data_IF_551775377670
#
_entry.id   IF_551775377670
#
_cell.length_a   1.000
_cell.length_b   1.000
_cell.length_c   1.000
_cell.angle_alpha   90.00
_cell.angle_beta   90.00
_cell.angle_gamma   90.00
#
_symmetry.space_group_name_H-M   'P 1'
#
loop_
_entity.id
_entity.type
_entity.pdbx_description
1 polymer ?
#
# COMPACT_ATOMS: atom_id res chain seq x y z
N UNK A 1 -45.47 -8.00 -54.59
CA UNK A 1 -45.35 -8.90 -53.47
C UNK A 1 -43.90 -7.80 -53.38
N UNK A 2 -43.62 -7.39 -52.55
CA UNK A 2 -42.02 -6.68 -52.88
C UNK A 2 -41.71 -6.44 -50.95
N UNK A 3 -40.57 -7.68 -50.94
CA UNK A 3 -40.35 -7.35 -49.19
C UNK A 3 -39.20 -6.49 -49.04
N UNK A 4 -39.67 -5.55 -48.24
CA UNK A 4 -38.84 -4.34 -47.78
C UNK A 4 -38.02 -5.03 -46.75
N UNK A 5 -36.64 -4.74 -46.80
CA UNK A 5 -35.66 -5.37 -45.80
C UNK A 5 -35.60 -3.96 -45.13
N UNK A 6 -35.45 -3.95 -43.36
CA UNK A 6 -34.84 -2.42 -43.17
C UNK A 6 -33.33 -2.89 -42.64
N UNK A 7 -32.72 -2.21 -43.50
CA UNK A 7 -31.22 -1.56 -42.70
C UNK A 7 -31.06 -1.31 -41.63
N UNK A 8 -30.50 -2.36 -41.05
CA UNK A 8 -29.99 -2.26 -39.61
C UNK A 8 -29.07 -1.08 -39.52
N UNK A 9 -29.44 0.03 -39.07
CA UNK A 9 -28.20 1.19 -38.96
C UNK A 9 -27.37 0.74 -38.20
N UNK A 10 -25.92 0.24 -38.43
CA UNK A 10 -24.88 -0.36 -37.39
C UNK A 10 -24.58 1.58 -36.57
N UNK A 11 -24.71 1.68 -35.34
CA UNK A 11 -24.72 2.76 -34.87
C UNK A 11 -23.24 2.71 -34.33
N UNK A 12 -22.28 2.83 -34.93
CA UNK A 12 -20.58 2.71 -34.61
C UNK A 12 -20.24 4.08 -33.77
N UNK A 13 -21.17 4.25 -32.48
CA UNK A 13 -20.65 5.40 -31.38
C UNK A 13 -20.41 4.39 -30.23
N UNK A 14 -19.31 3.71 -30.02
CA UNK A 14 -18.80 3.09 -29.44
C UNK A 14 -17.88 4.14 -28.64
N UNK A 15 -18.58 5.33 -27.55
CA UNK A 15 -17.92 6.06 -26.49
C UNK A 15 -17.21 5.13 -25.86
N UNK A 16 -15.27 5.14 -25.78
CA UNK A 16 -15.04 4.55 -25.15
C UNK A 16 -15.32 5.09 -23.37
N UNK A 17 -16.52 4.18 -22.87
CA UNK A 17 -16.40 4.68 -21.63
C UNK A 17 -15.94 4.25 -20.83
N UNK A 18 -14.59 5.17 -20.41
CA UNK A 18 -13.47 5.02 -18.72
C UNK A 18 -14.30 5.20 -17.83
N UNK A 19 -13.64 3.75 -17.69
CA UNK A 19 -14.65 3.40 -16.32
C UNK A 19 -14.06 4.70 -15.39
N UNK A 20 -15.28 5.01 -14.13
CA UNK A 20 -14.73 5.90 -13.53
C UNK A 20 -13.67 5.73 -12.29
N UNK A 21 -13.56 4.34 -11.67
CA UNK A 21 -12.30 3.78 -11.30
C UNK A 21 -11.34 4.08 -11.79
N UNK A 22 -10.93 4.09 -13.05
CA UNK A 22 -9.86 4.27 -13.33
C UNK A 22 -9.44 6.06 -13.48
N UNK A 23 -10.17 6.78 -13.82
CA UNK A 23 -10.30 7.78 -13.99
C UNK A 23 -9.64 8.39 -12.68
N UNK A 24 -10.42 8.33 -11.63
CA UNK A 24 -10.19 8.85 -9.81
C UNK A 24 -8.93 8.28 -10.00
N UNK A 25 -8.34 6.71 -10.34
CA UNK A 25 -7.30 6.10 -9.76
C UNK A 25 -5.83 7.43 -10.45
N UNK A 26 -6.08 7.83 -11.53
CA UNK A 26 -4.96 8.30 -12.26
C UNK A 26 -4.98 9.79 -11.51
N UNK A 27 -6.24 10.02 -11.27
CA UNK A 27 -6.56 11.70 -10.90
C UNK A 27 -5.63 11.81 -9.53
N UNK A 28 -6.05 10.61 -8.55
CA UNK A 28 -5.29 10.33 -7.35
C UNK A 28 -3.88 10.35 -7.33
N UNK A 29 -3.21 9.47 -8.80
CA UNK A 29 -1.82 9.54 -8.72
C UNK A 29 -1.32 10.72 -9.43
N UNK A 30 -1.87 11.51 -9.70
CA UNK A 30 -1.13 12.80 -10.28
C UNK A 30 -1.44 13.61 -9.32
N UNK A 31 -2.34 13.99 -8.67
CA UNK A 31 -2.13 14.60 -7.26
C UNK A 31 -0.71 14.32 -6.15
N UNK A 32 -0.82 13.14 -5.93
CA UNK A 32 0.42 12.21 -5.06
C UNK A 32 1.51 13.21 -6.50
N UNK A 33 1.76 12.96 -7.50
CA UNK A 33 3.46 13.12 -7.90
C UNK A 33 3.08 15.18 -7.86
N UNK A 34 2.01 15.49 -7.83
CA UNK A 34 2.27 17.06 -8.06
C UNK A 34 2.85 17.70 -6.51
N UNK A 35 2.57 16.88 -5.68
CA UNK A 35 2.53 17.74 -4.07
C UNK A 35 3.99 16.64 -3.46
N UNK A 36 4.68 15.66 -4.06
CA UNK A 36 5.92 15.54 -3.98
C UNK A 36 6.90 15.23 -4.98
N UNK A 37 6.51 15.43 -5.90
CA UNK A 37 7.23 15.41 -7.38
C UNK A 37 8.51 16.27 -7.20
N UNK A 38 8.68 17.09 -6.46
CA UNK A 38 9.48 17.89 -6.30
C UNK A 38 11.12 17.06 -5.50
N UNK A 39 10.92 16.16 -4.43
CA UNK A 39 11.54 15.07 -3.40
C UNK A 39 12.30 14.39 -4.74
N UNK A 40 12.66 14.40 -5.94
CA UNK A 40 13.63 14.07 -7.03
C UNK A 40 15.09 15.09 -6.95
N UNK A 41 14.82 16.09 -6.56
CA UNK A 41 15.72 16.96 -6.06
C UNK A 41 16.22 17.27 -4.98
N UNK A 42 15.95 16.52 -3.81
CA UNK A 42 16.33 16.52 -2.66
C UNK A 42 17.68 15.48 -2.48
N UNK A 43 18.33 15.83 -1.72
CA UNK A 43 19.62 15.06 -1.17
C UNK A 43 19.42 14.52 -0.23
N UNK A 44 20.39 13.03 -0.02
CA UNK A 44 19.88 12.55 2.13
C UNK A 44 20.25 13.49 2.65
N UNK A 45 18.99 13.27 3.56
CA UNK A 45 19.19 13.95 4.46
C UNK A 45 20.41 13.70 5.86
N UNK A 46 21.26 14.79 6.53
CA UNK A 46 22.14 15.00 7.04
C UNK A 46 21.84 14.34 8.95
N UNK A 47 21.04 12.92 8.91
CA UNK A 47 20.38 12.32 10.43
C UNK A 47 20.57 11.30 10.02
N UNK A 48 18.99 10.59 10.25
CA UNK A 48 18.87 8.92 9.88
C UNK A 48 19.67 8.55 8.22
N UNK A 49 19.49 9.43 7.38
CA UNK A 49 19.87 8.98 6.07
C UNK A 49 21.23 8.45 5.94
N UNK A 50 22.05 9.08 6.73
CA UNK A 50 23.94 8.84 7.38
C UNK A 50 23.38 6.99 7.29
N UNK A 51 23.39 7.01 8.46
CA UNK A 51 22.88 5.31 9.20
C UNK A 51 22.29 4.30 8.32
N UNK A 52 20.98 4.72 7.88
CA UNK A 52 20.28 4.00 6.57
C UNK A 52 21.11 3.72 5.53
N UNK A 53 21.61 4.40 4.60
CA UNK A 53 21.48 4.54 3.97
C UNK A 53 23.56 4.90 3.08
N UNK A 54 23.46 6.16 3.44
CA UNK A 54 25.04 6.87 3.25
C UNK A 54 26.64 5.69 3.47
N UNK A 55 26.53 5.61 4.98
CA UNK A 55 27.91 4.66 5.63
C UNK A 55 27.67 3.46 6.47
N UNK A 56 26.01 2.85 5.99
CA UNK A 56 25.69 1.50 5.86
C UNK A 56 26.39 0.95 4.84
N UNK A 57 28.01 -0.17 5.12
CA UNK A 57 28.27 -0.60 4.31
C UNK A 57 27.22 -2.06 3.67
N UNK A 58 26.51 -2.93 4.11
CA UNK A 58 25.60 -3.69 3.97
C UNK A 58 24.41 -3.32 3.32
N UNK A 59 24.30 -1.94 3.15
CA UNK A 59 23.11 -1.22 1.88
C UNK A 59 23.76 -1.20 0.90
N UNK A 60 25.16 -0.12 0.89
CA UNK A 60 25.85 -0.21 -0.54
C UNK A 60 26.24 -1.65 -1.34
N UNK A 61 26.80 -2.44 -0.50
CA UNK A 61 26.93 -3.75 -1.25
C UNK A 61 25.90 -4.14 -2.06
N UNK A 62 24.76 -3.77 -1.92
CA UNK A 62 23.15 -3.95 -2.47
C UNK A 62 23.08 -5.48 -1.63
N UNK A 63 21.98 -6.12 -3.17
CA UNK A 63 21.76 -7.71 -2.58
C UNK A 63 22.76 -8.98 -2.52
N UNK A 64 23.68 -8.43 -2.07
CA UNK A 64 24.85 -9.88 -1.83
C UNK A 64 23.97 -11.10 -1.00
N UNK A 65 24.44 -11.91 -0.47
CA UNK A 65 24.14 -13.24 0.24
C UNK A 65 24.33 -12.32 1.94
N UNK A 66 25.34 -11.81 2.10
CA UNK A 66 25.96 -11.56 3.43
C UNK A 66 24.84 -10.54 3.98
N UNK A 67 24.98 -9.29 3.45
CA UNK A 67 24.14 -8.35 3.20
C UNK A 67 22.58 -8.72 3.77
N UNK A 68 21.68 -9.50 2.79
CA UNK A 68 20.65 -9.78 3.11
C UNK A 68 20.52 -10.96 4.32
N UNK A 69 21.79 -11.39 4.76
CA UNK A 69 21.50 -12.27 5.87
C UNK A 69 22.00 -11.54 7.20
N UNK A 70 22.50 -10.27 6.67
CA UNK A 70 22.67 -8.92 7.67
C UNK A 70 21.04 -8.71 7.77
N UNK A 71 20.72 -8.69 6.96
CA UNK A 71 19.04 -7.47 6.93
C UNK A 71 18.47 -8.30 8.31
N UNK A 72 18.32 -9.39 8.30
CA UNK A 72 17.45 -10.75 9.23
C UNK A 72 17.87 -10.94 10.69
N UNK A 73 19.34 -10.65 10.78
CA UNK A 73 19.83 -10.81 12.35
C UNK A 73 20.13 -9.06 13.17
N UNK A 74 20.76 -7.94 12.20
CA UNK A 74 21.24 -7.08 12.74
C UNK A 74 19.78 -6.46 13.85
N UNK A 75 20.17 -5.48 14.79
CA UNK A 75 19.44 -4.45 14.91
C UNK A 75 19.99 -2.82 15.07
N UNK A 76 20.56 -2.88 14.04
CA UNK A 76 21.09 -1.69 13.23
C UNK A 76 19.98 -0.63 13.56
N UNK A 77 20.58 0.98 14.26
CA UNK A 77 20.05 2.01 14.55
C UNK A 77 18.58 1.58 15.63
N UNK A 78 19.04 0.41 16.72
CA UNK A 78 18.14 0.22 17.22
C UNK A 78 16.80 -0.24 16.98
N UNK A 79 16.98 -0.99 15.05
CA UNK A 79 15.46 -1.22 14.56
C UNK A 79 15.40 -2.83 14.08
N UNK A 80 14.79 -3.59 14.13
CA UNK A 80 14.80 -4.87 13.81
C UNK A 80 13.68 -4.32 12.43
N UNK A 81 14.22 -4.32 11.02
CA UNK A 81 13.16 -3.75 10.21
C UNK A 81 14.08 -4.80 8.78
N UNK A 82 13.95 -6.10 8.50
CA UNK A 82 14.76 -6.41 7.31
C UNK A 82 14.48 -6.40 6.21
N UNK A 83 13.02 -6.47 6.06
CA UNK A 83 12.03 -5.61 4.67
C UNK A 83 12.54 -4.10 4.28
N UNK A 84 11.99 -3.33 5.23
CA UNK A 84 12.89 -2.30 5.19
C UNK A 84 14.64 -2.08 4.53
N UNK A 85 15.21 -2.63 5.15
CA UNK A 85 17.13 -3.05 4.61
C UNK A 85 16.87 -3.33 3.48
N UNK A 86 16.20 -4.65 2.48
CA UNK A 86 16.37 -5.01 1.99
C UNK A 86 15.43 -4.47 0.76
N UNK A 87 14.94 -3.43 1.08
CA UNK A 87 13.89 -2.56 0.05
C UNK A 87 15.42 -1.31 -0.11
N UNK A 88 15.80 -1.00 0.68
CA UNK A 88 16.99 0.00 0.32
C UNK A 88 18.30 -0.43 -0.42
N UNK A 89 18.41 -2.15 -0.10
CA UNK A 89 19.47 -2.87 -1.17
C UNK A 89 18.82 -2.97 -2.68
N UNK A 90 17.54 -2.80 -2.83
CA UNK A 90 17.01 -3.34 -4.19
C UNK A 90 17.22 -1.64 -4.31
N UNK A 91 16.93 -0.83 -4.00
CA UNK A 91 17.42 0.92 -4.55
C UNK A 91 18.66 0.71 -4.78
N UNK A 92 19.94 0.21 -4.50
CA UNK A 92 21.31 0.73 -4.70
C UNK A 92 21.63 0.01 -5.65
N UNK A 93 20.81 -1.75 -5.90
CA UNK A 93 20.99 -2.28 -6.89
C UNK A 93 20.32 -1.99 -8.30
N UNK A 94 19.36 -1.02 -8.20
CA UNK A 94 18.79 -0.57 -9.11
C UNK A 94 19.38 1.23 -9.70
N UNK A 95 19.34 2.02 -8.81
CA UNK A 95 20.17 3.45 -8.86
C UNK A 95 21.32 3.88 -8.40
N UNK A 96 21.87 2.69 -7.59
CA UNK A 96 23.31 3.38 -7.40
C UNK A 96 22.87 3.90 -5.71
N UNK A 97 23.59 5.51 -5.50
CA UNK A 97 23.53 6.11 -4.91
C UNK A 97 22.52 7.56 -5.60
N UNK A 98 21.53 7.39 -5.87
CA UNK A 98 21.13 8.43 -6.42
C UNK A 98 20.02 8.75 -5.24
N UNK A 99 20.09 9.66 -4.79
CA UNK A 99 18.84 10.58 -3.39
C UNK A 99 17.77 10.82 -4.17
N UNK A 100 17.66 11.05 -5.02
CA UNK A 100 16.38 11.53 -6.21
C UNK A 100 15.62 10.59 -6.34
N UNK A 101 16.42 9.01 -6.44
CA UNK A 101 15.76 7.80 -7.49
C UNK A 101 15.49 7.23 -5.63
N UNK A 102 15.88 7.36 -5.03
CA UNK A 102 15.34 6.69 -3.39
C UNK A 102 14.07 7.56 -3.01
N UNK A 103 14.15 8.59 -3.01
CA UNK A 103 12.83 9.85 -2.49
C UNK A 103 11.61 8.89 -3.49
N UNK A 104 12.11 8.66 -5.20
CA UNK A 104 11.24 8.86 -5.63
C UNK A 104 10.59 7.64 -5.55
N UNK A 105 11.29 6.42 -4.94
CA UNK A 105 10.62 5.14 -4.47
C UNK A 105 9.63 5.56 -3.28
N UNK A 106 9.74 6.02 -2.28
CA UNK A 106 8.81 6.24 -1.43
C UNK A 106 7.77 6.89 -2.07
N UNK A 107 7.33 8.02 -3.23
CA UNK A 107 6.71 8.21 -3.41
C UNK A 107 5.88 7.43 -3.99
N UNK A 108 6.35 6.47 -5.25
CA UNK A 108 5.76 5.28 -5.46
C UNK A 108 5.08 4.39 -4.59
N UNK A 109 5.57 3.86 -3.42
CA UNK A 109 4.98 3.40 -2.26
C UNK A 109 3.86 4.01 -2.13
N UNK A 110 3.59 5.77 -1.77
CA UNK A 110 2.48 5.85 -1.33
C UNK A 110 1.80 6.16 -2.35
N UNK A 111 2.02 6.32 -3.83
CA UNK A 111 1.12 6.03 -4.37
C UNK A 111 0.51 5.09 -4.69
N UNK A 112 1.24 3.83 -4.23
CA UNK A 112 0.08 2.63 -4.41
C UNK A 112 -0.66 2.26 -3.21
N UNK A 113 -0.40 2.99 -1.74
CA UNK A 113 -0.75 3.47 -0.69
C UNK A 113 -2.34 4.01 -1.25
N UNK A 114 -2.12 4.94 -1.55
CA UNK A 114 -3.24 5.93 -1.88
C UNK A 114 -4.38 4.77 -3.20
N UNK A 115 -3.67 4.58 -3.93
CA UNK A 115 -4.45 3.93 -4.74
C UNK A 115 -4.96 2.39 -4.15
N UNK A 116 -4.43 1.65 -3.21
CA UNK A 116 -5.14 0.90 -2.32
C UNK A 116 -5.94 1.15 -1.72
N UNK A 117 -5.94 1.88 -0.97
CA UNK A 117 -6.88 2.76 -0.02
C UNK A 117 -8.17 3.29 -0.58
N UNK A 118 -8.00 3.66 -1.79
CA UNK A 118 -9.17 4.28 -2.61
C UNK A 118 -10.04 2.55 -2.94
N UNK A 119 -9.78 2.00 -3.58
CA UNK A 119 -10.10 0.51 -3.61
C UNK A 119 -10.53 -0.48 -2.83
N UNK A 120 -10.23 -0.49 -1.31
CA UNK A 120 -10.44 -1.07 -0.72
C UNK A 120 -11.78 -0.75 -0.19
N UNK A 121 -11.85 0.84 0.21
CA UNK A 121 -12.51 1.80 0.56
C UNK A 121 -13.93 1.36 -0.48
N UNK A 122 -13.56 1.72 -1.63
CA UNK A 122 -14.93 1.42 -2.59
C UNK A 122 -15.58 -0.04 -2.79
N UNK A 123 -14.54 -1.01 -2.82
CA UNK A 123 -15.18 -2.83 -2.49
C UNK A 123 -15.93 -2.74 -1.00
N UNK A 124 -15.49 -2.68 -0.25
CA UNK A 124 -16.15 -2.03 0.72
C UNK A 124 -17.64 -1.41 1.26
N UNK A 125 -17.66 -0.08 1.32
CA UNK A 125 -18.93 0.80 1.14
C UNK A 125 -19.81 0.48 0.18
N UNK A 126 -19.14 0.38 -1.21
CA UNK A 126 -19.74 0.58 -2.88
C UNK A 126 -20.15 1.78 -2.85
N UNK A 127 -19.69 3.07 -2.27
CA UNK A 127 -19.62 4.47 -2.13
C UNK A 127 -18.41 4.96 -2.81
N UNK A 128 -18.02 5.05 -4.52
CA UNK A 128 -16.62 5.43 -5.31
C UNK A 128 -16.66 6.87 -4.56
N UNK A 129 -17.22 8.26 -4.73
CA UNK A 129 -17.20 8.92 -4.31
C UNK A 129 -16.35 9.47 -2.86
N UNK A 130 -16.78 9.37 -1.76
CA UNK A 130 -16.64 9.52 -0.50
C UNK A 130 -15.31 8.44 -0.41
N UNK A 131 -14.91 6.97 -0.67
CA UNK A 131 -13.87 6.11 -1.05
C UNK A 131 -12.90 7.64 -1.72
N UNK A 132 -12.82 8.27 -2.77
CA UNK A 132 -12.12 8.47 -3.31
C UNK A 132 -11.64 10.23 -2.87
N UNK A 133 -12.83 10.69 -1.52
CA UNK A 133 -12.62 11.60 -1.39
C UNK A 133 -11.78 11.48 -0.03
N UNK A 134 -11.95 10.34 0.78
CA UNK A 134 -10.88 10.32 1.88
C UNK A 134 -9.62 9.80 1.33
N UNK A 135 -9.42 9.05 0.01
CA UNK A 135 -7.90 8.45 -0.58
C UNK A 135 -7.74 10.26 -1.01
N UNK A 136 -8.10 10.83 -1.66
CA UNK A 136 -7.26 12.17 -1.70
C UNK A 136 -6.89 12.85 -0.61
N UNK A 137 -7.77 12.65 0.35
CA UNK A 137 -6.91 13.55 2.07
C UNK A 137 -5.83 12.97 2.30
N UNK A 138 -6.03 11.55 2.39
CA UNK A 138 -4.40 10.88 2.87
C UNK A 138 -3.29 10.64 2.00
N UNK A 139 -3.59 11.33 0.25
CA UNK A 139 -2.85 11.50 -0.71
C UNK A 139 -1.92 12.84 -0.06
N UNK A 140 -2.81 13.67 0.35
CA UNK A 140 -1.89 15.42 -0.13
C UNK A 140 -1.95 16.10 1.76
N UNK A 141 -2.25 14.92 2.67
CA UNK A 141 -2.14 14.78 4.24
C UNK A 141 -0.75 15.57 4.51
N UNK A 142 -0.67 16.60 5.52
CA UNK A 142 0.66 17.02 5.32
C UNK A 142 1.35 16.37 6.17
N UNK A 143 0.37 15.55 7.09
CA UNK A 143 1.06 14.69 8.03
C UNK A 143 2.14 13.20 7.49
N UNK A 144 1.99 13.03 6.38
CA UNK A 144 2.39 12.09 5.36
C UNK A 144 3.88 12.81 4.68
N UNK A 145 4.15 14.15 5.06
CA UNK A 145 5.18 14.63 4.31
C UNK A 145 6.42 13.87 4.81
N UNK A 146 7.17 13.90 6.13
CA UNK A 146 7.76 13.08 7.26
C UNK A 146 7.43 11.33 6.15
N UNK A 147 7.17 10.81 6.51
CA UNK A 147 6.68 9.13 5.59
C UNK A 147 7.29 9.45 4.21
N UNK A 148 6.90 10.35 3.29
CA UNK A 148 7.06 10.40 2.06
C UNK A 148 8.42 10.91 1.45
N UNK A 149 8.79 12.22 2.15
CA UNK A 149 9.49 12.76 1.55
C UNK A 149 11.29 12.25 2.31
N UNK A 150 11.13 11.65 3.58
CA UNK A 150 12.34 11.42 4.23
C UNK A 150 12.75 9.52 3.82
N UNK A 151 13.94 9.73 3.38
CA UNK A 151 14.50 8.57 2.73
C UNK A 151 14.31 7.23 3.86
N UNK A 152 14.87 7.36 4.85
CA UNK A 152 15.06 6.39 6.08
C UNK A 152 13.56 6.16 6.67
N UNK A 153 12.59 7.37 6.22
CA UNK A 153 10.98 7.05 6.48
C UNK A 153 10.41 5.52 5.96
N UNK A 154 11.00 5.37 5.16
CA UNK A 154 10.80 4.21 3.99
C UNK A 154 9.63 2.97 4.54
N UNK A 155 10.32 2.88 6.26
CA UNK A 155 9.66 2.16 6.85
C UNK A 155 8.32 2.06 7.23
N UNK A 156 7.53 3.46 6.95
CA UNK A 156 6.06 3.79 6.94
C UNK A 156 5.57 3.64 5.54
N UNK A 157 5.84 4.03 4.57
CA UNK A 157 5.31 3.50 3.35
C UNK A 157 5.06 2.62 2.79
N UNK A 158 6.08 1.64 3.34
CA UNK A 158 6.71 0.15 3.16
C UNK A 158 5.68 -0.59 4.74
N UNK A 159 5.20 -0.54 4.83
CA UNK A 159 4.96 -0.86 6.17
C UNK A 159 3.00 -0.55 5.94
N UNK A 160 3.06 0.16 5.31
CA UNK A 160 1.11 0.79 5.00
C UNK A 160 0.89 -0.37 3.82
N UNK A 161 1.95 -0.22 2.99
CA UNK A 161 1.55 -1.21 1.80
C UNK A 161 1.20 -2.27 1.84
N UNK A 162 2.20 -3.02 3.11
CA UNK A 162 1.73 -4.54 3.30
C UNK A 162 0.54 -4.51 3.74
N UNK A 163 0.28 -3.32 5.00
CA UNK A 163 -1.06 -3.37 5.86
C UNK A 163 -2.33 -3.57 5.03
N UNK A 164 -2.22 -2.53 3.95
CA UNK A 164 -2.97 -2.74 2.63
C UNK A 164 -3.42 -3.72 1.87
N UNK A 165 -2.64 -4.21 1.58
CA UNK A 165 -2.27 -5.59 0.66
C UNK A 165 -2.63 -6.79 1.53
N UNK A 166 -2.74 -7.09 2.99
CA UNK A 166 -3.35 -8.14 4.00
C UNK A 166 -4.13 -7.70 4.28
N UNK A 167 -5.25 -6.36 4.70
CA UNK A 167 -6.35 -6.35 4.33
C UNK A 167 -7.34 -6.80 3.09
N UNK A 168 -6.79 -6.40 1.98
CA UNK A 168 -7.20 -7.17 0.56
C UNK A 168 -7.17 -8.25 0.54
N UNK A 169 -6.27 -9.35 0.59
CA UNK A 169 -6.14 -10.48 1.12
C UNK A 169 -7.28 -11.12 1.81
N UNK A 170 -7.16 -10.22 3.45
CA UNK A 170 -8.83 -10.63 3.99
C UNK A 170 -9.74 -10.51 3.80
N UNK A 171 -10.23 -9.20 2.96
CA UNK A 171 -11.45 -9.22 1.93
C UNK A 171 -11.36 -10.25 1.43
N UNK A 172 -10.48 -11.02 0.42
CA UNK A 172 -11.10 -12.28 -0.21
C UNK A 172 -11.08 -13.47 0.46
N UNK A 173 -10.36 -13.61 1.50
CA UNK A 173 -11.22 -14.48 2.65
C UNK A 173 -12.22 -14.62 3.39
N UNK A 174 -12.82 -13.52 3.59
CA UNK A 174 -14.23 -13.20 3.94
C UNK A 174 -15.45 -13.70 2.41
N UNK A 175 -14.68 -13.01 1.19
CA UNK A 175 -15.64 -13.40 0.22
C UNK A 175 -15.83 -14.75 -0.04
N UNK A 176 -14.65 -15.55 -0.07
CA UNK A 176 -14.70 -16.48 -0.86
C UNK A 176 -13.86 -17.88 0.11
N UNK A 177 -13.83 -17.98 1.33
CA UNK A 177 -13.79 -19.11 2.26
C UNK A 177 -12.89 -19.57 2.26
N UNK A 178 -11.65 -19.59 1.17
CA UNK A 178 -10.46 -19.74 1.09
C UNK A 178 -9.41 -19.65 1.98
N UNK A 179 -9.01 -20.44 2.70
CA UNK A 179 -7.46 -20.55 3.20
C UNK A 179 -6.85 -19.87 2.56
N UNK A 180 -6.42 -20.11 1.39
CA UNK A 180 -4.96 -19.17 0.46
C UNK A 180 -5.32 -17.63 0.78
N UNK A 181 -6.14 -17.39 1.01
CA UNK A 181 -6.46 -15.99 1.23
C UNK A 181 -5.92 -15.41 2.46
N UNK A 182 -6.80 -15.92 3.57
CA UNK A 182 -6.51 -16.30 5.00
C UNK A 182 -4.69 -15.99 4.93
N UNK A 183 -3.63 -16.91 4.45
CA UNK A 183 -2.58 -17.64 4.73
C UNK A 183 -1.60 -16.26 4.05
N UNK A 184 -2.48 -15.78 2.63
CA UNK A 184 -1.38 -14.13 1.97
C UNK A 184 -1.81 -13.18 2.82
N UNK A 185 -3.09 -13.18 3.54
CA UNK A 185 -3.33 -12.11 4.50
C UNK A 185 -2.25 -11.88 5.91
N UNK A 186 -2.23 -13.39 5.92
CA UNK A 186 -0.91 -13.48 7.76
C UNK A 186 0.72 -13.11 6.75
N UNK A 187 0.86 -13.81 5.70
CA UNK A 187 2.04 -13.29 4.98
C UNK A 187 1.99 -12.24 4.59
N UNK A 188 1.33 -11.18 4.35
CA UNK A 188 1.51 -9.78 4.16
C UNK A 188 1.43 -8.76 5.47
N UNK A 189 1.09 -9.60 6.48
CA UNK A 189 1.01 -9.07 8.12
C UNK A 189 2.46 -8.78 8.16
N UNK A 190 2.95 -10.45 8.36
CA UNK A 190 4.49 -10.59 8.82
C UNK A 190 5.62 -9.56 8.01
N UNK A 191 5.63 -9.34 6.39
CA UNK A 191 6.16 -8.79 6.20
C UNK A 191 6.16 -7.23 6.61
N UNK A 192 4.93 -6.59 6.87
CA UNK A 192 4.95 -5.69 6.95
C UNK A 192 4.91 -4.93 9.09
N UNK A 193 5.37 -6.50 9.71
CA UNK A 193 6.03 -6.44 10.94
C UNK A 193 7.32 -6.35 10.32
N UNK A 194 7.94 -7.09 9.77
CA UNK A 194 9.88 -6.81 9.49
C UNK A 194 9.71 -5.62 8.74
N UNK A 195 8.94 -4.76 8.16
CA UNK A 195 9.07 -3.40 7.66
C UNK A 195 9.44 -2.48 8.97
N UNK A 196 7.90 -2.35 9.58
CA UNK A 196 7.58 -1.75 10.75
C UNK A 196 6.88 -2.28 12.04
N UNK A 197 7.01 -2.34 13.31
CA UNK A 197 6.37 -3.09 14.05
C UNK A 197 4.93 -2.55 14.32
N UNK A 198 4.91 -1.18 13.82
CA UNK A 198 3.43 -0.56 14.30
C UNK A 198 2.45 -0.83 13.51
N UNK A 199 2.03 -2.15 12.83
CA UNK A 199 0.96 -2.82 12.07
C UNK A 199 0.84 -3.62 13.21
N UNK A 200 1.12 -4.15 14.05
CA UNK A 200 0.43 -4.99 14.99
C UNK A 200 -0.74 -4.66 15.54
N UNK A 201 -1.15 -3.66 15.23
CA UNK A 201 -2.74 -2.98 15.36
C UNK A 201 -3.80 -3.79 14.41
N UNK A 202 -3.03 -4.09 13.45
CA UNK A 202 -4.04 -4.82 12.23
C UNK A 202 -4.64 -5.90 12.26
N UNK A 203 -4.68 -6.74 13.39
CA UNK A 203 -5.86 -7.84 13.95
C UNK A 203 -7.43 -7.31 14.21
N UNK A 204 -6.61 -6.12 15.36
CA UNK A 204 -7.51 -5.34 15.75
C UNK A 204 -8.68 -4.56 14.67
N UNK A 205 -7.86 -4.15 13.94
CA UNK A 205 -8.56 -3.16 13.07
C UNK A 205 -9.23 -4.24 11.68
N UNK A 206 -8.85 -5.28 11.57
CA UNK A 206 -9.82 -6.80 11.10
C UNK A 206 -10.67 -6.95 11.88
N UNK A 207 -10.87 -6.96 13.29
CA UNK A 207 -12.19 -7.47 13.61
C UNK A 207 -13.32 -6.23 13.61
N UNK A 208 -12.68 -4.46 13.54
CA UNK A 208 -13.51 -3.74 13.27
C UNK A 208 -14.28 -4.05 12.25
N UNK A 209 -12.98 -4.11 11.17
CA UNK A 209 -13.72 -4.56 9.99
C UNK A 209 -14.89 -5.70 9.89
N UNK A 210 -14.52 -6.51 10.26
CA UNK A 210 -15.23 -7.92 10.59
C UNK A 210 -17.20 -7.72 10.99
N UNK A 211 -16.83 -6.47 12.27
CA UNK A 211 -18.00 -6.16 12.66
C UNK A 211 -19.03 -4.57 11.34
N UNK A 212 -17.73 -3.93 11.10
CA UNK A 212 -18.60 -3.18 10.11
C UNK A 212 -17.69 -2.69 9.10
N UNK A 213 -17.34 -2.98 7.63
CA UNK A 213 -18.48 -2.45 7.18
C UNK A 213 -18.87 -4.47 6.54
N UNK A 214 -17.82 -5.18 6.37
CA UNK A 214 -17.76 -6.72 6.54
C UNK A 214 -19.36 -7.16 6.95
N UNK A 215 -19.57 -7.36 7.80
CA UNK A 215 -20.93 -7.98 8.82
C UNK A 215 -21.07 -9.25 8.69
N UNK A 216 -19.84 -9.52 9.44
CA UNK A 216 -19.39 -10.77 9.79
C UNK A 216 -19.62 -11.36 10.52
N UNK A 217 -19.97 -10.20 11.98
CA UNK A 217 -20.14 -10.64 13.47
C UNK A 217 -21.51 -9.96 13.09
N UNK A 218 -22.45 -10.44 13.80
CA UNK A 218 -23.92 -10.05 13.61
C UNK A 218 -24.08 -9.73 15.37
N UNK A 219 -24.23 -8.36 15.64
CA UNK A 219 -24.67 -7.87 16.86
C UNK A 219 -25.44 -8.27 17.49
N UNK A 220 -26.67 -8.94 17.14
CA UNK A 220 -27.89 -9.22 18.13
C UNK A 220 -27.50 -11.01 18.38
N UNK A 221 -26.09 -11.22 17.76
CA UNK A 221 -26.00 -12.98 18.57
C UNK A 221 -25.03 -13.09 19.36
N UNK A 222 -24.64 -11.80 19.92
CA UNK A 222 -23.38 -11.74 20.85
C UNK A 222 -24.02 -11.30 22.33
N UNK A 223 -24.65 -12.57 22.59
CA UNK A 223 -24.89 -12.81 24.37
C UNK A 223 -23.41 -12.60 25.14
N UNK A 224 -22.55 -13.22 24.91
CA UNK A 224 -21.53 -13.47 25.33
C UNK A 224 -20.06 -13.68 24.83
N UNK A 225 -19.07 -12.85 25.59
CA UNK A 225 -17.66 -12.80 24.57
C UNK A 225 -16.99 -13.61 24.11
N UNK A 226 -17.37 -14.99 24.18
CA UNK A 226 -17.10 -16.36 23.72
C UNK A 226 -17.71 -16.49 22.36
N UNK A 227 -19.09 -15.91 22.19
CA UNK A 227 -19.82 -15.88 20.71
C UNK A 227 -18.99 -15.40 19.98
N UNK A 228 -18.14 -14.24 20.43
CA UNK A 228 -17.20 -13.32 19.19
C UNK A 228 -15.80 -13.97 18.78
N UNK A 229 -15.34 -14.91 19.31
CA UNK A 229 -14.34 -15.73 18.90
C UNK A 229 -14.75 -16.96 18.11
N UNK A 230 -15.65 -17.01 18.07
CA UNK A 230 -16.62 -18.51 17.03
C UNK A 230 -16.59 -17.89 15.32
#
# INVERSE_FOLDING_TARGET
MSLNMPFLKYNDNKKIRVRPDFTICLVLAVCVCIVYGQVHDFEFTNYDDGDYVLINPHIKDGLTLESVRWAFVTNHASNWHPVTWLSHMVDIELYGMNPGAHHLMNVLFHILNTLLLFMILNRMTRRIWESAVVALLFAVHPLHVESVAWISERKDVLCTLWAFLSIWAYMNYVKTSRIVHLAASLFLFCLGLMSKPMIVSLPVLLMLLDYWPLNRIPVNKISTVRDFFR
#
